data_IF_831902464576
#
_entry.id   IF_831902464576
#
_cell.length_a   1.000
_cell.length_b   1.000
_cell.length_c   1.000
_cell.angle_alpha   90.00
_cell.angle_beta   90.00
_cell.angle_gamma   90.00
#
_symmetry.space_group_name_H-M   'P 1'
#
loop_
_entity.id
_entity.type
_entity.pdbx_description
1 polymer ?
#
# COMPACT_ATOMS: atom_id res chain seq x y z
N UNK A 1 -26.57 -21.86 40.94
CA UNK A 1 -25.77 -21.04 41.93
C UNK A 1 -24.98 -20.24 41.44
N UNK A 2 -25.28 -18.77 41.61
CA UNK A 2 -25.45 -17.29 41.08
C UNK A 2 -24.42 -17.32 39.53
N UNK A 3 -25.38 -16.10 39.18
CA UNK A 3 -24.78 -15.53 38.29
C UNK A 3 -23.79 -14.23 38.81
N UNK A 4 -23.00 -14.01 38.85
CA UNK A 4 -22.04 -13.05 39.54
C UNK A 4 -21.53 -12.27 37.95
N UNK A 5 -21.86 -11.06 38.04
CA UNK A 5 -21.35 -9.52 37.67
C UNK A 5 -19.88 -9.63 36.72
N UNK A 6 -20.73 -9.79 35.55
CA UNK A 6 -20.22 -8.83 34.19
C UNK A 6 -20.00 -7.38 34.41
N UNK A 7 -19.44 -6.54 35.73
CA UNK A 7 -19.15 -5.36 35.89
C UNK A 7 -17.99 -4.87 35.59
N UNK A 8 -16.59 -5.51 35.05
CA UNK A 8 -15.81 -5.71 34.58
C UNK A 8 -15.24 -4.94 33.16
N UNK A 9 -16.32 -5.62 32.51
CA UNK A 9 -16.39 -5.79 30.82
C UNK A 9 -17.06 -4.13 30.59
N UNK A 10 -18.05 -3.53 31.37
CA UNK A 10 -18.70 -2.15 30.90
C UNK A 10 -17.46 -1.06 31.14
N UNK A 11 -16.55 -1.19 32.01
CA UNK A 11 -15.71 -0.46 32.26
C UNK A 11 -14.82 -0.11 31.15
N UNK A 12 -14.11 -1.28 30.77
CA UNK A 12 -13.47 -1.55 29.46
C UNK A 12 -14.10 -1.37 27.87
N UNK A 13 -15.37 -1.68 28.06
CA UNK A 13 -16.23 -1.32 27.08
C UNK A 13 -16.41 0.15 26.65
N UNK A 14 -16.30 1.05 27.84
CA UNK A 14 -16.32 2.36 28.06
C UNK A 14 -15.26 2.68 27.30
N UNK A 15 -14.23 2.57 28.11
CA UNK A 15 -12.59 3.15 27.77
C UNK A 15 -12.74 2.69 26.17
N UNK A 16 -13.00 1.60 25.96
CA UNK A 16 -12.84 1.33 24.43
C UNK A 16 -13.66 2.20 23.24
N UNK A 17 -14.84 2.03 23.60
CA UNK A 17 -15.96 3.14 22.86
C UNK A 17 -15.44 4.58 22.81
N UNK A 18 -14.78 5.10 24.03
CA UNK A 18 -14.30 6.42 24.78
C UNK A 18 -13.14 6.66 23.12
N UNK A 19 -11.68 4.93 23.82
CA UNK A 19 -10.64 5.35 22.59
C UNK A 19 -11.25 5.21 20.88
N UNK A 20 -12.13 4.88 20.92
CA UNK A 20 -12.52 4.71 19.00
C UNK A 20 -12.80 5.88 18.62
N UNK A 21 -14.10 6.29 19.64
CA UNK A 21 -14.25 7.74 19.27
C UNK A 21 -13.41 8.57 19.81
N UNK A 22 -12.44 8.80 20.57
CA UNK A 22 -10.41 9.64 20.02
C UNK A 22 -10.19 9.28 18.78
N UNK A 23 -10.49 8.22 18.43
CA UNK A 23 -9.66 7.61 17.58
C UNK A 23 -10.00 8.60 15.89
N UNK A 24 -11.20 8.32 16.03
CA UNK A 24 -12.03 9.02 15.04
C UNK A 24 -12.20 10.58 14.69
N UNK A 25 -12.18 11.22 16.55
CA UNK A 25 -12.05 12.50 16.51
C UNK A 25 -10.34 13.27 16.43
N UNK A 26 -9.68 12.24 16.45
CA UNK A 26 -8.17 12.28 16.78
C UNK A 26 -8.02 12.35 15.13
N UNK A 27 -8.40 11.38 14.22
CA UNK A 27 -8.02 11.13 12.87
C UNK A 27 -8.81 12.79 12.09
N UNK A 28 -9.95 12.77 12.61
CA UNK A 28 -10.56 13.76 12.07
C UNK A 28 -9.56 15.47 12.39
N UNK A 29 -9.51 15.37 13.17
CA UNK A 29 -8.62 16.30 13.96
C UNK A 29 -7.04 16.48 13.14
N UNK A 30 -6.30 15.64 12.93
CA UNK A 30 -5.50 15.15 11.21
C UNK A 30 -5.66 15.72 10.36
N UNK A 31 -7.03 15.29 9.84
CA UNK A 31 -7.51 15.30 8.34
C UNK A 31 -7.96 16.62 8.28
N UNK A 32 -8.16 17.66 9.41
CA UNK A 32 -8.82 18.93 8.90
C UNK A 32 -7.94 20.66 9.43
N UNK A 33 -6.79 19.79 9.59
CA UNK A 33 -5.57 21.02 9.85
C UNK A 33 -4.85 21.81 8.06
N UNK A 34 -5.77 22.38 7.23
CA UNK A 34 -5.75 22.86 6.26
C UNK A 34 -5.38 24.39 6.23
N UNK A 35 -4.07 25.25 6.92
CA UNK A 35 -3.52 26.18 6.67
C UNK A 35 -3.29 26.57 8.37
N UNK A 36 -2.52 26.53 8.77
CA UNK A 36 -2.13 27.40 10.36
C UNK A 36 -1.08 28.29 10.49
N UNK A 37 -1.08 29.05 11.04
CA UNK A 37 0.32 29.95 11.23
C UNK A 37 1.09 29.84 11.86
N UNK A 38 2.47 30.43 12.04
CA UNK A 38 3.69 29.98 12.55
C UNK A 38 3.54 29.26 14.28
N UNK A 39 2.45 30.03 14.94
CA UNK A 39 2.62 29.44 16.05
C UNK A 39 1.71 28.74 16.54
N UNK A 40 0.80 28.40 15.32
CA UNK A 40 -0.33 27.12 15.48
C UNK A 40 0.88 26.10 14.97
N UNK A 41 1.61 26.30 14.35
CA UNK A 41 2.77 24.90 13.49
C UNK A 41 3.43 24.67 14.58
N UNK A 42 4.50 25.75 15.52
CA UNK A 42 4.99 25.25 16.38
C UNK A 42 4.48 24.57 17.49
N UNK A 43 2.84 25.01 17.91
CA UNK A 43 2.49 23.79 19.43
C UNK A 43 1.78 22.52 18.08
N UNK A 44 1.41 22.32 17.18
CA UNK A 44 1.03 21.12 16.74
C UNK A 44 1.93 20.18 15.86
N UNK A 45 3.56 20.42 15.48
CA UNK A 45 4.15 19.70 15.20
C UNK A 45 4.98 18.70 16.85
N UNK A 46 4.73 19.49 17.53
CA UNK A 46 5.34 18.92 18.92
C UNK A 46 3.79 18.09 19.67
N UNK A 47 2.36 18.15 19.14
CA UNK A 47 1.25 17.60 19.40
C UNK A 47 0.94 16.57 18.47
N UNK A 48 1.14 16.74 17.41
CA UNK A 48 1.16 15.67 15.86
C UNK A 48 2.38 14.69 16.77
N UNK A 49 3.24 14.73 17.15
CA UNK A 49 4.54 13.68 17.01
C UNK A 49 4.12 13.06 18.48
N UNK A 50 3.21 13.25 19.43
CA UNK A 50 2.91 12.79 20.88
C UNK A 50 1.36 11.74 20.45
N UNK A 51 0.82 12.34 19.39
CA UNK A 51 -0.57 11.67 19.02
C UNK A 51 -0.30 10.89 18.39
N UNK A 52 0.98 10.83 17.40
CA UNK A 52 1.04 9.31 16.43
C UNK A 52 1.18 8.37 17.24
N UNK A 53 1.91 8.51 18.37
CA UNK A 53 2.84 7.75 18.82
C UNK A 53 1.78 7.00 20.32
N UNK A 54 0.81 8.10 20.73
CA UNK A 54 0.13 7.30 21.70
C UNK A 54 -1.31 5.85 20.66
N UNK A 55 -1.53 6.91 19.43
CA UNK A 55 -2.56 6.42 18.51
C UNK A 55 -1.94 4.44 18.13
N UNK A 56 -0.63 4.72 17.90
CA UNK A 56 0.23 3.36 17.38
C UNK A 56 0.30 2.27 18.66
N UNK A 57 0.72 2.95 20.05
CA UNK A 57 0.66 1.99 21.18
C UNK A 57 -0.83 1.41 21.45
N UNK A 58 -2.23 2.40 21.53
CA UNK A 58 -4.01 1.83 21.29
C UNK A 58 -3.88 0.73 20.45
N UNK A 59 -3.66 0.90 18.84
CA UNK A 59 -3.85 -0.46 18.19
C UNK A 59 -2.78 -1.46 18.37
N UNK A 60 -1.95 -1.44 19.01
CA UNK A 60 -1.21 -2.65 19.11
C UNK A 60 -1.72 -2.84 20.70
N UNK A 61 -2.04 -2.55 22.08
CA UNK A 61 -2.59 -2.93 22.87
C UNK A 61 -3.99 -3.70 22.29
N UNK A 62 -4.80 -3.02 21.59
CA UNK A 62 -6.04 -3.67 20.81
C UNK A 62 -5.63 -5.13 20.15
N UNK A 63 -4.69 -5.02 19.34
CA UNK A 63 -4.18 -6.26 18.67
C UNK A 63 -3.91 -6.94 19.52
N UNK A 64 -2.94 -6.92 20.61
CA UNK A 64 -2.45 -7.81 21.55
C UNK A 64 -4.00 -8.56 22.55
N UNK A 65 -4.44 -7.54 22.65
CA UNK A 65 -6.18 -8.12 23.22
C UNK A 65 -6.44 -9.14 22.79
N UNK A 66 -6.81 -8.88 21.44
CA UNK A 66 -7.69 -9.61 20.48
C UNK A 66 -7.24 -10.57 20.15
N UNK A 67 -6.15 -11.15 20.40
CA UNK A 67 -4.87 -12.30 19.78
C UNK A 67 -4.91 -13.31 21.12
N UNK A 68 -4.59 -12.48 22.28
CA UNK A 68 -3.65 -13.17 23.16
C UNK A 68 -4.61 -14.79 24.12
N UNK A 69 -5.83 -15.02 23.98
CA UNK A 69 -6.48 -16.01 23.98
C UNK A 69 -6.29 -17.00 22.66
N UNK A 70 -6.26 -16.92 21.46
CA UNK A 70 -6.41 -17.39 20.65
C UNK A 70 -5.33 -18.44 20.11
N UNK A 71 -6.25 -19.74 19.57
CA UNK A 71 -5.12 -20.58 19.51
C UNK A 71 -4.88 -20.31 17.58
N UNK A 72 -3.33 -20.78 17.14
CA UNK A 72 -3.62 -20.82 16.13
C UNK A 72 -4.32 -22.11 15.28
N UNK A 73 -4.76 -23.32 15.74
CA UNK A 73 -5.14 -24.51 14.78
C UNK A 73 -6.38 -24.57 16.11
N UNK A 74 -7.53 -23.62 15.86
CA UNK A 74 -8.49 -23.68 17.12
C UNK A 74 -9.28 -25.08 16.52
N UNK A 75 -10.03 -25.54 18.30
CA UNK A 75 -11.10 -26.90 18.16
C UNK A 75 -12.47 -26.31 17.37
N UNK A 76 -13.33 -26.76 16.92
CA UNK A 76 -14.49 -26.89 15.98
C UNK A 76 -15.15 -27.62 16.84
N UNK A 77 -14.77 -29.02 17.60
CA UNK A 77 -15.62 -29.20 18.40
C UNK A 77 -14.89 -30.23 19.82
N UNK A 78 -15.22 -30.12 20.90
CA UNK A 78 -14.42 -30.73 22.08
C UNK A 78 -15.63 -31.38 23.00
N UNK A 79 -14.78 -32.39 23.56
CA UNK A 79 -15.49 -32.82 24.76
C UNK A 79 -15.68 -32.37 26.32
N UNK A 80 -14.79 -31.78 26.62
CA UNK A 80 -14.72 -30.58 27.78
C UNK A 80 -14.48 -29.86 27.57
N UNK A 81 -13.42 -28.88 27.04
CA UNK A 81 -12.81 -27.60 26.81
C UNK A 81 -12.72 -27.57 25.59
N UNK A 82 -12.84 -26.29 25.39
CA UNK A 82 -12.48 -25.36 23.73
C UNK A 82 -11.17 -24.89 23.80
N UNK A 83 -10.23 -25.16 22.43
CA UNK A 83 -9.24 -24.85 22.13
C UNK A 83 -9.24 -23.46 21.11
N UNK A 84 -10.79 -23.10 21.13
CA UNK A 84 -10.87 -22.04 20.55
C UNK A 84 -10.44 -20.36 20.99
N UNK A 85 -10.73 -20.35 22.08
CA UNK A 85 -10.18 -19.37 22.80
C UNK A 85 -11.46 -18.01 22.83
N UNK A 86 -10.79 -17.14 22.36
CA UNK A 86 -12.23 -16.22 21.96
C UNK A 86 -13.26 -16.15 20.83
N UNK A 87 -12.80 -17.51 20.24
CA UNK A 87 -13.36 -17.66 18.51
C UNK A 87 -14.26 -18.78 18.90
N UNK A 88 -14.49 -19.53 20.59
CA UNK A 88 -15.58 -20.92 20.99
C UNK A 88 -16.81 -20.45 19.77
N UNK A 89 -17.44 -21.61 19.14
CA UNK A 89 -19.12 -21.44 18.54
C UNK A 89 -18.41 -21.12 17.33
N UNK A 90 -17.54 -20.18 17.11
CA UNK A 90 -17.07 -19.35 15.33
C UNK A 90 -16.24 -20.30 14.39
N UNK A 91 -15.77 -21.51 15.05
CA UNK A 91 -14.61 -22.22 14.05
C UNK A 91 -16.01 -23.07 13.56
N UNK A 92 -15.17 -23.47 12.14
CA UNK A 92 -15.97 -24.29 11.15
C UNK A 92 -14.85 -25.23 10.44
N UNK A 93 -14.92 -26.27 10.50
CA UNK A 93 -14.11 -27.14 10.03
C UNK A 93 -13.49 -26.98 8.56
N UNK A 94 -12.79 -27.27 7.89
CA UNK A 94 -11.52 -26.45 6.77
C UNK A 94 -12.11 -25.61 6.34
N UNK A 95 -12.42 -24.70 7.11
CA UNK A 95 -12.74 -23.18 6.81
C UNK A 95 -11.86 -22.38 7.48
N UNK A 96 -12.00 -22.31 9.11
CA UNK A 96 -10.97 -21.63 9.43
C UNK A 96 -10.57 -21.71 11.45
N UNK A 97 -10.52 -23.51 11.11
CA UNK A 97 -9.69 -24.49 11.83
C UNK A 97 -8.10 -24.41 12.13
N UNK A 98 -8.09 -23.83 10.92
CA UNK A 98 -6.71 -23.50 10.62
C UNK A 98 -6.11 -22.20 10.59
N UNK A 99 -5.48 -21.47 11.14
CA UNK A 99 -5.41 -19.67 10.60
C UNK A 99 -4.34 -19.44 9.39
N UNK A 100 -3.54 -20.38 9.37
CA UNK A 100 -3.18 -20.81 7.78
C UNK A 100 -3.88 -20.37 6.53
N UNK A 101 -5.14 -20.92 7.03
CA UNK A 101 -6.19 -20.89 5.81
C UNK A 101 -7.28 -19.77 5.59
N UNK A 102 -7.71 -19.23 6.67
CA UNK A 102 -8.25 -18.58 7.21
C UNK A 102 -8.53 -18.06 8.51
N UNK A 103 -8.99 -16.94 8.67
CA UNK A 103 -9.35 -16.46 10.11
C UNK A 103 -10.12 -15.41 10.41
N UNK A 104 -10.85 -14.82 11.64
CA UNK A 104 -11.96 -14.07 11.86
C UNK A 104 -11.08 -12.83 11.43
N UNK A 105 -9.93 -12.18 11.62
CA UNK A 105 -9.58 -11.07 11.61
C UNK A 105 -9.12 -10.54 9.82
N UNK A 106 -9.03 -11.54 9.63
CA UNK A 106 -8.14 -11.31 7.50
C UNK A 106 -9.84 -11.04 7.01
N UNK A 107 -11.06 -12.05 7.56
CA UNK A 107 -11.71 -11.95 6.61
C UNK A 107 -12.59 -10.36 7.07
N UNK A 108 -12.29 -10.16 8.20
CA UNK A 108 -13.29 -8.90 8.80
C UNK A 108 -12.57 -7.65 7.62
N UNK A 109 -11.12 -7.55 7.87
CA UNK A 109 -10.27 -6.70 7.16
C UNK A 109 -10.45 -6.42 5.66
N UNK A 110 -10.74 -7.95 5.04
CA UNK A 110 -10.69 -8.10 3.88
C UNK A 110 -12.27 -7.18 3.62
N UNK A 111 -13.69 -7.82 4.25
CA UNK A 111 -14.91 -7.27 3.86
C UNK A 111 -15.09 -5.74 4.26
N UNK A 112 -14.07 -4.91 5.12
CA UNK A 112 -13.45 -3.65 4.91
C UNK A 112 -13.34 -3.08 4.18
N UNK A 113 -11.85 -3.38 3.94
CA UNK A 113 -11.49 -2.95 2.61
C UNK A 113 -12.23 -3.04 1.13
N UNK A 114 -12.91 -4.10 0.91
CA UNK A 114 -14.27 -4.10 0.34
C UNK A 114 -14.77 -3.44 -0.14
N UNK A 115 -15.41 -2.98 1.02
CA UNK A 115 -17.07 -1.86 1.35
C UNK A 115 -16.54 -0.95 1.29
N UNK A 116 -15.09 -0.30 1.41
CA UNK A 116 -14.73 1.24 1.32
C UNK A 116 -14.12 1.48 -0.19
N UNK A 117 -13.10 0.41 -0.72
CA UNK A 117 -12.48 1.05 -1.78
C UNK A 117 -12.90 0.55 -2.71
N UNK A 118 -14.13 -0.54 -3.37
CA UNK A 118 -13.87 -1.66 -4.16
C UNK A 118 -15.81 -1.67 -4.55
N UNK A 119 -15.84 -1.76 -5.85
CA UNK A 119 -17.41 -1.94 -6.14
C UNK A 119 -17.51 -3.00 -5.85
N UNK A 120 -19.18 -3.56 -6.00
CA UNK A 120 -19.66 -4.91 -5.74
C UNK A 120 -18.99 -5.82 -6.34
N UNK A 121 -18.94 -7.18 -5.57
CA UNK A 121 -18.43 -8.28 -6.83
C UNK A 121 -16.69 -8.60 -7.08
N UNK A 122 -16.00 -7.54 -6.70
CA UNK A 122 -14.44 -8.04 -6.32
C UNK A 122 -14.34 -8.12 -4.85
N UNK A 123 -13.36 -9.02 -4.61
CA UNK A 123 -12.60 -9.85 -3.71
C UNK A 123 -11.75 -9.09 -3.27
N UNK A 124 -11.30 -9.02 -1.50
CA UNK A 124 -9.90 -8.70 -1.19
C UNK A 124 -9.46 -10.07 -0.63
N UNK A 125 -7.89 -9.81 -0.92
CA UNK A 125 -7.57 -11.50 -0.42
C UNK A 125 -6.36 -10.28 0.61
N UNK A 126 -5.93 -10.69 1.79
CA UNK A 126 -4.88 -9.70 2.64
C UNK A 126 -3.94 -10.89 2.49
N UNK A 127 -2.15 -10.00 2.29
CA UNK A 127 -1.57 -11.29 2.34
C UNK A 127 -0.13 -10.43 3.58
N UNK A 128 0.78 -11.28 3.76
CA UNK A 128 1.73 -10.54 4.78
C UNK A 128 2.56 -9.71 4.33
N UNK A 129 2.65 -9.32 3.14
CA UNK A 129 3.27 -8.14 2.43
C UNK A 129 2.51 -8.00 1.22
N UNK A 130 3.15 -6.73 0.46
CA UNK A 130 2.93 -6.66 -0.68
C UNK A 130 3.30 -7.69 -1.54
N UNK A 131 4.80 -7.98 -1.22
CA UNK A 131 5.51 -8.78 -2.10
C UNK A 131 4.79 -10.27 -2.02
N UNK A 132 4.32 -10.68 -0.86
CA UNK A 132 3.70 -11.76 -0.63
C UNK A 132 1.98 -11.47 -1.65
N UNK A 133 1.61 -10.64 -1.57
CA UNK A 133 0.82 -10.53 -2.35
C UNK A 133 1.09 -11.07 -4.28
N UNK A 134 2.25 -10.56 -4.30
CA UNK A 134 3.23 -10.78 -5.78
C UNK A 134 3.27 -12.20 -6.07
N UNK A 135 3.78 -12.60 -4.87
CA UNK A 135 4.30 -14.26 -4.91
C UNK A 135 2.91 -14.90 -4.62
N UNK A 136 2.01 -14.90 -4.29
CA UNK A 136 0.58 -15.33 -4.55
C UNK A 136 -0.06 -15.42 -5.58
N UNK A 137 -0.06 -14.15 -6.15
CA UNK A 137 -0.57 -14.19 -7.69
C UNK A 137 0.39 -15.07 -8.93
N UNK A 138 1.56 -14.81 -8.76
CA UNK A 138 2.77 -15.89 -9.52
C UNK A 138 2.80 -17.67 -9.03
N UNK A 139 2.04 -17.66 -7.88
CA UNK A 139 1.89 -19.11 -7.77
C UNK A 139 0.32 -19.26 -8.06
N UNK A 140 -0.28 -18.54 -8.00
CA UNK A 140 -1.81 -19.23 -8.76
C UNK A 140 -1.49 -18.89 -9.99
N UNK A 141 -1.25 -18.16 -10.65
CA UNK A 141 -0.93 -18.17 -11.97
C UNK A 141 -0.02 -19.56 -13.13
N UNK A 142 0.99 -20.03 -11.87
CA UNK A 142 1.82 -21.24 -12.44
C UNK A 142 1.03 -22.64 -11.95
N UNK A 143 0.18 -22.45 -10.66
CA UNK A 143 -0.42 -23.76 -10.72
C UNK A 143 -1.68 -23.77 -11.90
N UNK A 144 -2.15 -22.40 -12.15
CA UNK A 144 -2.90 -23.01 -13.16
C UNK A 144 -2.58 -23.23 -14.74
N UNK A 145 -1.38 -23.19 -14.74
CA UNK A 145 -0.37 -23.59 -16.33
C UNK A 145 -0.58 -22.16 -16.90
N UNK A 146 -0.39 -21.43 -16.34
CA UNK A 146 -0.66 -19.53 -16.95
C UNK A 146 0.95 -19.17 -16.40
N UNK A 147 1.95 -18.86 -17.64
CA UNK A 147 3.12 -17.86 -16.96
C UNK A 147 4.43 -18.47 -17.83
N UNK A 148 4.15 -19.47 -18.85
CA UNK A 148 5.19 -19.72 -20.17
C UNK A 148 5.71 -18.33 -20.68
N UNK A 149 5.07 -17.49 -20.71
CA UNK A 149 5.81 -15.73 -21.20
C UNK A 149 5.18 -15.12 -20.67
N UNK A 150 5.45 -14.11 -19.89
CA UNK A 150 4.78 -12.83 -19.31
C UNK A 150 5.63 -11.90 -19.83
N UNK A 151 4.25 -10.62 -19.81
CA UNK A 151 5.19 -9.39 -20.26
C UNK A 151 4.83 -8.45 -19.45
N UNK A 152 5.93 -7.55 -19.02
CA UNK A 152 5.85 -6.72 -17.51
C UNK A 152 7.02 -5.16 -18.73
N UNK A 153 5.91 -3.93 -17.91
CA UNK A 153 6.26 -2.61 -18.44
C UNK A 153 7.60 -2.19 -17.82
N UNK A 154 8.09 -1.59 -19.36
CA UNK A 154 9.14 -1.18 -19.10
C UNK A 154 10.11 -0.51 -17.45
N UNK A 155 8.82 -0.15 -17.35
CA UNK A 155 9.62 0.89 -15.95
C UNK A 155 8.86 0.35 -14.83
N UNK A 156 8.54 -1.28 -14.39
CA UNK A 156 8.29 -1.63 -13.54
C UNK A 156 9.02 -2.00 -12.37
N UNK A 157 8.75 -1.56 -11.09
CA UNK A 157 9.24 -1.48 -9.96
C UNK A 157 10.19 -2.84 -10.29
N UNK A 158 11.82 -3.02 -9.96
CA UNK A 158 12.72 -3.81 -9.89
C UNK A 158 12.13 -5.11 -9.03
N UNK A 159 11.83 -5.10 -8.07
CA UNK A 159 11.61 -6.16 -7.11
C UNK A 159 10.55 -6.96 -8.30
N UNK A 160 9.28 -5.91 -8.85
CA UNK A 160 8.71 -7.10 -9.70
C UNK A 160 9.22 -8.22 -10.46
N UNK A 161 10.58 -7.37 -11.36
CA UNK A 161 11.38 -7.98 -11.77
C UNK A 161 11.95 -9.37 -11.75
N UNK A 162 12.68 -8.97 -10.46
CA UNK A 162 13.10 -9.83 -9.75
C UNK A 162 12.19 -11.30 -9.33
N UNK A 163 10.99 -10.58 -8.65
CA UNK A 163 10.02 -12.18 -8.75
C UNK A 163 9.60 -12.95 -9.97
N UNK A 164 10.25 -12.51 -10.73
CA UNK A 164 9.78 -13.35 -12.34
C UNK A 164 11.53 -13.74 -12.69
N UNK A 165 12.11 -13.92 -11.94
CA UNK A 165 13.52 -14.73 -12.09
C UNK A 165 13.42 -16.02 -12.18
N UNK A 166 13.75 -16.75 -13.50
CA UNK A 166 13.52 -18.11 -14.21
C UNK A 166 11.90 -18.31 -14.87
N UNK A 167 11.56 -17.38 -14.99
CA UNK A 167 10.19 -16.91 -16.27
C UNK A 167 10.86 -16.27 -17.39
N UNK A 168 9.94 -16.34 -18.60
CA UNK A 168 10.53 -15.71 -20.11
C UNK A 168 9.69 -14.36 -20.31
N UNK A 169 10.52 -13.90 -19.32
CA UNK A 169 9.92 -12.08 -19.26
C UNK A 169 10.39 -11.54 -21.06
N UNK A 170 8.50 -10.69 -21.48
CA UNK A 170 9.15 -9.82 -22.78
C UNK A 170 8.70 -8.49 -21.99
N UNK A 171 10.11 -7.52 -21.77
CA UNK A 171 9.60 -6.17 -22.05
C UNK A 171 9.15 -5.62 -22.79
N UNK A 172 7.65 -4.35 -22.51
CA UNK A 172 7.06 -3.86 -23.16
C UNK A 172 7.00 -1.94 -22.71
N UNK A 173 7.14 -1.22 -23.86
CA UNK A 173 6.53 0.29 -23.29
C UNK A 173 5.22 -0.09 -23.32
N UNK A 174 4.64 0.50 -21.80
CA UNK A 174 3.09 0.75 -21.72
C UNK A 174 2.26 1.41 -22.13
N UNK A 175 2.83 2.15 -22.77
CA UNK A 175 2.29 3.84 -23.78
C UNK A 175 2.27 3.48 -24.91
N UNK A 176 2.87 2.50 -25.43
CA UNK A 176 2.98 1.69 -26.87
C UNK A 176 1.88 0.49 -26.76
N UNK A 177 0.35 1.03 -27.31
CA UNK A 177 -0.41 0.06 -28.08
C UNK A 177 -0.03 -0.87 -28.60
N UNK A 178 0.52 -1.03 -29.40
CA UNK A 178 0.78 -1.99 -30.56
C UNK A 178 1.75 -2.77 -30.00
N UNK A 179 2.90 -2.12 -29.10
CA UNK A 179 3.98 -3.64 -28.68
C UNK A 179 2.34 -4.36 -27.65
N UNK A 180 1.55 -4.16 -26.77
CA UNK A 180 0.74 -4.80 -26.54
C UNK A 180 0.29 -5.69 -27.10
N UNK A 181 -0.97 -5.05 -28.07
CA UNK A 181 -1.18 -5.86 -29.01
C UNK A 181 -0.70 -6.82 -29.41
N UNK A 182 1.20 -6.87 -30.04
CA UNK A 182 1.66 -7.95 -31.00
C UNK A 182 1.83 -8.73 -30.06
N UNK A 183 2.22 -8.29 -28.31
CA UNK A 183 2.65 -9.44 -27.28
C UNK A 183 1.60 -10.30 -27.42
N UNK A 184 0.26 -10.29 -26.79
CA UNK A 184 -0.94 -10.92 -26.79
C UNK A 184 -1.06 -11.75 -28.27
N UNK A 185 -0.93 -10.97 -29.53
CA UNK A 185 -0.71 -11.71 -30.67
C UNK A 185 -0.04 -13.30 -30.87
N UNK A 186 1.43 -12.72 -29.96
CA UNK A 186 2.10 -14.37 -30.01
C UNK A 186 2.41 -14.78 -28.95
N UNK A 187 1.13 -14.82 -28.47
CA UNK A 187 0.59 -15.87 -27.04
C UNK A 187 0.58 -15.73 -25.70
N UNK A 188 1.22 -14.05 -24.98
CA UNK A 188 1.55 -13.77 -24.10
C UNK A 188 0.18 -13.50 -23.55
N UNK A 189 0.39 -14.11 -22.01
CA UNK A 189 -0.95 -14.95 -21.53
C UNK A 189 -1.10 -13.76 -20.16
N UNK A 190 -0.14 -13.19 -19.50
CA UNK A 190 0.05 -12.41 -18.34
C UNK A 190 0.65 -11.09 -18.56
N UNK A 191 0.31 -9.88 -18.21
CA UNK A 191 0.67 -8.65 -18.74
C UNK A 191 0.53 -8.47 -16.89
N UNK A 192 1.98 -7.72 -16.46
CA UNK A 192 2.53 -6.85 -15.41
C UNK A 192 2.89 -5.47 -16.01
N UNK A 193 1.74 -4.68 -15.10
CA UNK A 193 2.29 -3.45 -15.11
C UNK A 193 1.51 -2.55 -14.04
N UNK A 194 2.79 -1.60 -13.73
CA UNK A 194 2.60 -0.41 -12.58
C UNK A 194 1.41 0.05 -12.77
N UNK A 195 0.65 1.07 -11.75
CA UNK A 195 -0.30 2.13 -12.20
C UNK A 195 0.54 3.28 -12.88
N UNK A 196 1.48 3.74 -11.24
CA UNK A 196 2.44 4.60 -11.45
C UNK A 196 3.89 3.81 -11.05
N UNK A 197 5.12 3.79 -12.21
CA UNK A 197 6.12 3.42 -11.62
C UNK A 197 7.23 3.75 -10.77
N UNK A 198 7.81 3.09 -10.17
CA UNK A 198 8.80 4.14 -9.19
C UNK A 198 10.30 3.80 -9.62
N UNK A 199 10.73 4.39 -11.20
CA UNK A 199 11.53 4.97 -11.52
C UNK A 199 11.59 6.40 -11.49
N UNK A 200 12.78 6.21 -11.87
CA UNK A 200 13.63 8.28 -12.51
C UNK A 200 12.39 8.79 -13.29
N UNK A 201 11.49 8.23 -14.09
CA UNK A 201 10.78 8.48 -14.88
C UNK A 201 9.25 8.89 -14.79
N UNK A 202 9.02 7.97 -12.80
CA UNK A 202 7.80 8.35 -12.44
C UNK A 202 6.74 8.29 -13.39
N UNK A 203 6.84 7.30 -14.64
CA UNK A 203 5.64 7.25 -15.67
C UNK A 203 4.09 6.44 -15.03
N UNK A 204 3.15 7.57 -15.47
CA UNK A 204 2.03 6.53 -14.91
C UNK A 204 1.52 5.84 -16.46
N UNK A 205 1.09 4.76 -16.10
CA UNK A 205 0.21 4.14 -17.16
C UNK A 205 -0.52 4.16 -17.30
N UNK A 206 -1.61 3.75 -18.75
CA UNK A 206 -2.55 3.80 -19.01
C UNK A 206 -3.22 3.01 -18.95
N UNK A 207 -3.85 2.03 -17.89
CA UNK A 207 -4.12 0.58 -17.35
C UNK A 207 -5.28 0.48 -18.61
N UNK A 208 -6.28 1.65 -18.38
CA UNK A 208 -7.66 1.39 -19.27
C UNK A 208 -7.59 1.20 -20.30
N UNK A 209 -6.57 1.69 -20.89
CA UNK A 209 -6.40 1.50 -22.29
C UNK A 209 -5.47 -0.21 -22.74
N UNK A 210 -4.72 0.14 -21.85
CA UNK A 210 -3.99 -1.31 -22.03
C UNK A 210 -5.03 -2.70 -22.26
N UNK A 211 -6.29 -2.91 -20.63
CA UNK A 211 -7.15 -3.44 -20.99
C UNK A 211 -8.13 -3.22 -21.89
N UNK A 212 -8.14 -2.59 -22.92
CA UNK A 212 -9.21 -2.20 -23.70
C UNK A 212 -8.75 -2.96 -25.25
N UNK A 213 -7.41 -2.93 -24.92
CA UNK A 213 -6.52 -3.27 -26.74
C UNK A 213 -6.34 -5.29 -26.06
N UNK A 214 -6.24 -4.99 -24.99
CA UNK A 214 -6.11 -6.61 -24.35
C UNK A 214 -7.75 -7.52 -24.71
N UNK A 215 -8.48 -6.68 -24.31
CA UNK A 215 -10.14 -7.41 -24.69
C UNK A 215 -10.47 -7.38 -25.80
N UNK A 216 -9.58 -7.07 -26.73
CA UNK A 216 -9.93 -6.32 -28.42
C UNK A 216 -9.34 -7.56 -29.16
N UNK A 217 -8.33 -7.94 -28.66
CA UNK A 217 -7.33 -8.84 -29.46
C UNK A 217 -7.11 -10.08 -28.99
N UNK A 218 -7.77 -10.41 -27.54
CA UNK A 218 -7.27 -11.78 -26.81
C UNK A 218 -8.18 -12.65 -27.82
N UNK A 219 -7.33 -13.91 -28.02
CA UNK A 219 -8.47 -15.01 -28.47
C UNK A 219 -8.29 -16.29 -27.42
N UNK A 220 -7.45 -15.78 -26.06
CA UNK A 220 -7.16 -16.82 -25.10
C UNK A 220 -7.36 -15.76 -24.35
N UNK A 221 -7.58 -16.58 -23.03
CA UNK A 221 -7.56 -15.86 -21.52
C UNK A 221 -6.11 -15.03 -21.07
N UNK A 222 -6.51 -13.79 -21.06
CA UNK A 222 -5.08 -13.25 -20.74
C UNK A 222 -5.37 -12.48 -18.98
N UNK A 223 -4.80 -12.53 -18.40
CA UNK A 223 -4.69 -11.84 -16.83
C UNK A 223 -3.54 -10.42 -17.06
N UNK A 224 -4.25 -9.28 -16.83
CA UNK A 224 -3.35 -8.22 -16.50
C UNK A 224 -3.35 -7.83 -14.86
N UNK A 225 -2.11 -7.96 -14.50
CA UNK A 225 -1.68 -7.85 -13.27
C UNK A 225 -1.37 -6.70 -13.21
N UNK A 226 -1.85 -5.41 -11.51
CA UNK A 226 -1.27 -4.41 -11.89
C UNK A 226 -0.81 -4.04 -9.93
N UNK A 227 0.36 -3.31 -10.46
CA UNK A 227 0.88 -2.81 -8.86
C UNK A 227 -0.14 -1.44 -8.64
N UNK A 228 -1.06 -1.01 -7.62
CA UNK A 228 -1.30 -0.20 -7.41
C UNK A 228 -0.44 0.82 -6.23
N UNK A 229 0.43 0.11 -5.76
CA UNK A 229 0.92 0.48 -4.61
C UNK A 229 1.57 1.85 -4.55
N UNK A 230 2.11 2.59 -5.59
CA UNK A 230 2.43 4.34 -5.68
C UNK A 230 1.24 5.30 -5.62
N UNK A 231 -0.15 4.87 -5.90
CA UNK A 231 -1.23 5.55 -6.27
C UNK A 231 -2.16 5.08 -4.99
N UNK A 232 -2.10 3.82 -4.58
CA UNK A 232 -2.87 3.64 -3.42
C UNK A 232 -4.65 3.71 -3.46
N UNK A 233 -5.25 3.34 -2.57
CA UNK A 233 -6.89 2.94 -2.77
C UNK A 233 -7.60 3.70 -3.34
N UNK A 234 -7.38 5.76 -2.82
CA UNK A 234 -8.12 6.62 -3.59
C UNK A 234 -8.08 6.85 -4.90
N UNK A 235 -7.61 5.73 -5.72
CA UNK A 235 -8.12 6.13 -7.47
C UNK A 235 -9.44 4.95 -7.67
N UNK A 236 -10.10 5.74 -8.79
CA UNK A 236 -11.46 4.89 -8.93
C UNK A 236 -11.05 4.12 -9.73
N UNK A 237 -11.05 2.73 -10.10
CA UNK A 237 -10.92 1.76 -10.77
C UNK A 237 -12.20 0.78 -11.18
N UNK A 238 -13.38 1.48 -10.75
CA UNK A 238 -14.77 1.21 -11.49
C UNK A 238 -14.79 0.76 -13.11
N UNK A 239 -14.40 2.25 -13.59
CA UNK A 239 -14.82 1.50 -14.84
C UNK A 239 -13.75 0.68 -15.68
N UNK A 240 -12.27 0.06 -14.80
CA UNK A 240 -11.46 -0.63 -15.37
C UNK A 240 -11.96 -2.44 -15.10
N UNK A 241 -12.86 -2.41 -13.55
CA UNK A 241 -13.63 -3.76 -13.56
C UNK A 241 -14.44 -4.23 -14.18
N UNK A 242 -15.30 -3.47 -14.78
CA UNK A 242 -16.05 -3.67 -15.99
C UNK A 242 -15.67 -4.17 -17.45
N UNK A 243 -14.03 -3.65 -17.63
CA UNK A 243 -13.55 -4.57 -18.82
C UNK A 243 -13.47 -6.11 -18.54
N UNK A 244 -13.59 -6.53 -16.91
CA UNK A 244 -13.24 -8.26 -17.18
C UNK A 244 -14.69 -9.18 -17.42
N UNK A 245 -14.06 -9.65 -18.12
CA UNK A 245 -14.57 -10.67 -18.66
C UNK A 245 -14.09 -11.70 -18.66
N UNK A 246 -14.51 -12.87 -19.82
CA UNK A 246 -14.42 -14.31 -19.81
C UNK A 246 -12.53 -14.33 -20.65
N UNK A 247 -12.07 -13.62 -21.71
CA UNK A 247 -11.01 -12.60 -22.03
C UNK A 247 -10.04 -12.14 -21.54
N UNK A 248 -10.69 -11.22 -20.86
CA UNK A 248 -9.65 -10.73 -19.73
C UNK A 248 -9.77 -10.71 -18.41
N UNK A 249 -9.15 -11.20 -17.13
CA UNK A 249 -8.84 -10.73 -16.14
C UNK A 249 -8.10 -10.43 -15.02
N UNK A 250 -9.01 -8.89 -14.24
CA UNK A 250 -8.05 -8.16 -13.93
C UNK A 250 -7.77 -8.54 -12.72
N UNK A 251 -6.53 -8.35 -12.36
CA UNK A 251 -5.77 -8.49 -10.77
C UNK A 251 -5.04 -7.20 -10.19
N UNK A 252 -5.72 -6.80 -9.21
CA UNK A 252 -4.72 -5.64 -8.41
C UNK A 252 -4.34 -6.03 -7.55
N UNK A 253 -2.75 -5.31 -6.91
CA UNK A 253 -2.33 -5.73 -5.94
C UNK A 253 -1.49 -4.70 -5.24
N UNK A 254 -1.34 -4.22 -3.71
CA UNK A 254 -1.14 -3.23 -3.15
C UNK A 254 -0.51 -3.60 -1.64
N UNK A 255 0.79 -2.76 -1.72
CA UNK A 255 1.19 -3.18 -0.03
C UNK A 255 0.36 -1.76 0.77
N UNK A 256 -0.68 -2.84 2.04
CA UNK A 256 -0.84 -1.72 2.97
C UNK A 256 0.06 -0.93 4.10
N UNK A 257 1.56 -1.08 3.26
CA UNK A 257 2.25 -0.42 4.26
C UNK A 257 2.65 1.13 3.66
N UNK A 258 1.98 1.30 2.67
CA UNK A 258 1.60 2.74 2.13
C UNK A 258 0.59 3.56 2.63
N UNK A 259 -0.43 3.84 2.05
CA UNK A 259 -1.55 4.77 2.44
C UNK A 259 -2.61 3.99 3.13
N UNK A 260 -2.40 2.32 3.41
CA UNK A 260 -3.67 2.24 4.13
C UNK A 260 -3.79 1.68 5.78
N UNK A 261 -2.52 2.84 6.18
CA UNK A 261 -2.51 2.44 7.97
C UNK A 261 -2.13 4.29 7.86
N UNK A 262 -2.41 5.35 7.00
CA UNK A 262 -1.96 6.39 7.47
C UNK A 262 -1.17 6.79 8.41
N UNK A 263 -0.09 6.55 7.67
CA UNK A 263 1.14 6.82 8.35
C UNK A 263 1.79 6.19 9.31
N UNK A 264 0.61 5.26 9.94
CA UNK A 264 1.16 4.75 11.27
C UNK A 264 2.49 3.51 10.91
N UNK A 265 2.18 2.99 10.32
CA UNK A 265 3.19 1.84 9.89
C UNK A 265 3.77 0.85 10.91
N UNK A 266 2.19 0.45 11.50
CA UNK A 266 2.54 -0.24 12.61
C UNK A 266 2.29 -1.58 11.69
N UNK A 267 2.41 -2.53 11.29
CA UNK A 267 2.39 -3.71 11.00
C UNK A 267 2.54 -3.64 9.21
N UNK A 268 3.59 -5.61 8.67
CA UNK A 268 3.59 -5.29 6.84
C UNK A 268 2.21 -5.56 6.80
N UNK A 269 1.97 -5.48 5.59
CA UNK A 269 0.34 -5.97 4.71
C UNK A 269 0.65 -6.15 3.24
N UNK A 270 -0.03 -6.46 2.81
CA UNK A 270 -1.09 -6.36 0.86
C UNK A 270 -2.03 -7.04 1.21
N UNK A 271 -2.70 -6.57 0.18
CA UNK A 271 -4.01 -6.98 -0.35
C UNK A 271 -3.85 -6.88 -1.80
N UNK A 272 -4.63 -8.17 -1.86
CA UNK A 272 -4.63 -8.54 -3.68
C UNK A 272 -6.59 -8.71 -4.23
N UNK A 273 -6.68 -7.42 -4.89
CA UNK A 273 -8.05 -7.66 -5.80
C UNK A 273 -8.36 -8.28 -6.81
N UNK A 274 -9.13 -9.28 -6.98
CA UNK A 274 -9.59 -9.63 -7.88
C UNK A 274 -11.03 -9.60 -8.12
N UNK A 275 -11.64 -10.11 -9.17
CA UNK A 275 -13.20 -10.52 -9.61
C UNK A 275 -12.97 -11.13 -10.69
N UNK A 276 -13.69 -13.11 -10.80
CA UNK A 276 -13.86 -13.77 -11.69
C UNK A 276 -12.89 -15.06 -11.27
N UNK A 277 -12.67 -16.15 -12.31
CA UNK A 277 -12.72 -17.32 -11.32
C UNK A 277 -11.11 -17.67 -10.91
N UNK A 278 -10.14 -16.60 -11.29
CA UNK A 278 -9.18 -16.41 -10.69
C UNK A 278 -8.90 -16.46 -9.27
N UNK A 279 -9.71 -15.95 -8.23
CA UNK A 279 -10.31 -15.39 -7.66
C UNK A 279 -10.03 -16.61 -6.03
N UNK A 280 -10.94 -18.18 -6.74
CA UNK A 280 -10.39 -19.07 -5.86
C UNK A 280 -9.31 -19.79 -5.95
N UNK A 281 -8.45 -19.30 -7.36
CA UNK A 281 -7.11 -19.83 -7.12
C UNK A 281 -6.14 -19.23 -6.07
N UNK A 282 -6.38 -17.76 -6.50
CA UNK A 282 -5.44 -16.95 -5.45
C UNK A 282 -6.02 -17.11 -3.86
N UNK A 283 -7.04 -17.58 -3.72
CA UNK A 283 -7.59 -18.02 -2.38
C UNK A 283 -6.49 -19.19 -1.18
N UNK A 284 -6.79 -20.05 -2.43
CA UNK A 284 -5.82 -21.68 -2.49
C UNK A 284 -4.26 -21.36 -2.64
N UNK A 285 -3.57 -20.60 -3.49
CA UNK A 285 -2.74 -19.97 -3.40
C UNK A 285 -1.61 -19.60 -2.56
N UNK A 286 -2.44 -18.87 -2.05
CA UNK A 286 -2.44 -17.76 -0.50
C UNK A 286 -2.37 -18.67 0.63
N UNK A 287 -3.14 -19.45 0.55
CA UNK A 287 -3.12 -20.94 1.78
C UNK A 287 -1.85 -21.77 1.29
N UNK A 288 -1.69 -22.23 0.72
CA UNK A 288 -0.51 -23.08 -0.01
C UNK A 288 1.28 -22.57 0.44
N UNK A 289 0.86 -21.31 -0.05
CA UNK A 289 2.13 -20.74 -0.05
C UNK A 289 2.42 -19.37 1.33
N UNK A 290 1.42 -19.78 2.45
CA UNK A 290 1.21 -19.80 3.85
C UNK A 290 1.58 -17.99 3.89
N UNK A 291 0.78 -17.26 3.08
CA UNK A 291 1.39 -15.63 3.09
C UNK A 291 -0.14 -14.86 3.21
N UNK A 292 -0.62 -15.51 3.99
CA UNK A 292 -1.47 -14.75 4.75
C UNK A 292 -1.11 -14.03 5.27
N UNK A 293 -2.08 -12.88 6.06
CA UNK A 293 -1.44 -12.03 6.76
C UNK A 293 -2.20 -12.64 8.70
N UNK A 294 -1.08 -11.98 9.37
CA UNK A 294 -0.90 -12.76 10.64
C UNK A 294 -2.58 -12.27 11.55
N UNK A 295 -3.16 -13.04 12.33
CA UNK A 295 -4.38 -12.13 13.15
C UNK A 295 -4.40 -10.72 13.79
N UNK A 296 -2.25 -10.63 14.54
CA UNK A 296 -2.43 -9.44 15.48
C UNK A 296 -2.14 -8.45 14.10
N UNK A 297 -1.56 -8.64 13.33
CA UNK A 297 -1.45 -8.14 12.06
C UNK A 297 -2.87 -7.29 11.14
N UNK A 298 -3.23 -8.12 11.24
CA UNK A 298 -4.84 -7.46 10.24
C UNK A 298 -5.71 -6.84 11.55
N UNK A 299 -5.28 -7.23 13.10
CA UNK A 299 -6.51 -6.49 14.43
C UNK A 299 -5.37 -4.69 14.60
N UNK A 300 -4.27 -4.81 13.84
CA UNK A 300 -2.93 -3.63 13.94
C UNK A 300 -3.90 -2.39 12.35
N UNK A 301 -4.06 -3.32 11.72
CA UNK A 301 -4.61 -2.65 10.37
C UNK A 301 -5.54 -1.57 10.91
N UNK A 302 -5.28 0.39 10.74
CA UNK A 302 -6.50 0.95 10.88
C UNK A 302 -7.95 0.89 10.50
N UNK A 303 -8.94 0.69 10.83
CA UNK A 303 -10.16 1.57 10.74
C UNK A 303 -10.40 2.25 8.97
N UNK A 304 -10.74 1.89 8.02
CA UNK A 304 -10.22 2.20 6.84
C UNK A 304 -11.70 3.21 6.31
N UNK A 305 -11.13 4.37 6.15
CA UNK A 305 -12.07 5.46 5.98
C UNK A 305 -11.87 6.23 4.39
N UNK A 306 -12.73 6.44 3.48
CA UNK A 306 -12.14 6.88 2.11
C UNK A 306 -12.31 8.74 2.11
N UNK A 307 -12.88 8.94 2.89
CA UNK A 307 -13.32 10.59 3.34
C UNK A 307 -11.53 11.01 3.49
N UNK A 308 -11.20 9.87 4.40
CA UNK A 308 -9.93 10.31 5.12
C UNK A 308 -8.62 10.24 4.30
N UNK A 309 -8.91 8.93 3.46
CA UNK A 309 -7.82 8.47 2.39
C UNK A 309 -7.80 10.02 1.23
N UNK A 310 -8.57 10.55 1.30
CA UNK A 310 -8.64 11.38 -0.01
C UNK A 310 -8.22 13.14 0.14
N UNK A 311 -8.33 13.16 2.15
CA UNK A 311 -7.72 14.63 2.49
C UNK A 311 -6.38 14.33 2.15
N UNK A 312 -5.58 13.29 2.64
CA UNK A 312 -4.46 12.60 3.09
C UNK A 312 -3.44 12.91 1.45
N UNK A 313 -4.13 12.39 0.77
CA UNK A 313 -3.96 11.77 -0.94
C UNK A 313 -3.77 13.85 -1.78
N UNK A 314 -4.96 14.14 -0.89
CA UNK A 314 -5.26 15.79 -1.64
C UNK A 314 -4.33 16.75 -1.06
N UNK A 315 -3.49 16.54 0.48
CA UNK A 315 -2.68 17.23 1.28
C UNK A 315 -1.14 16.86 0.25
N UNK A 316 -1.02 15.78 -0.02
CA UNK A 316 0.53 15.33 -0.28
C UNK A 316 0.59 15.42 -1.78
N UNK A 317 -0.80 16.00 -2.65
CA UNK A 317 -0.72 16.49 -3.93
C UNK A 317 -0.48 17.62 -3.99
N UNK A 318 -0.98 18.74 -3.01
CA UNK A 318 -0.56 19.85 -2.62
C UNK A 318 0.80 20.15 -2.30
N UNK A 319 1.49 19.33 -1.35
CA UNK A 319 2.47 19.11 -1.05
C UNK A 319 3.45 18.96 -1.96
N UNK A 320 3.32 18.16 -2.74
CA UNK A 320 4.18 17.93 -4.16
C UNK A 320 4.35 18.93 -5.09
N UNK A 321 3.20 19.53 -5.39
CA UNK A 321 3.15 20.81 -6.19
C UNK A 321 3.89 22.03 -5.36
N UNK A 322 3.49 22.49 -3.93
CA UNK A 322 4.51 23.77 -3.17
C UNK A 322 6.38 22.83 -3.62
N UNK A 323 6.24 21.93 -3.13
CA UNK A 323 7.88 21.68 -3.02
C UNK A 323 8.59 21.46 -4.93
N UNK A 324 7.73 20.95 -5.27
CA UNK A 324 8.44 21.05 -7.21
C UNK A 324 8.95 22.82 -7.18
N UNK A 325 8.54 23.93 -6.75
CA UNK A 325 8.70 25.18 -6.99
C UNK A 325 9.88 25.32 -6.52
N UNK A 326 11.24 24.04 -5.01
CA UNK A 326 11.98 24.39 -4.88
C UNK A 326 12.91 23.98 -5.50
N UNK A 327 12.70 22.65 -6.26
CA UNK A 327 13.79 22.13 -7.04
C UNK A 327 13.41 22.31 -8.77
N UNK A 328 14.59 22.25 -9.08
CA UNK A 328 14.98 22.24 -10.63
C UNK A 328 15.19 21.19 -10.72
N UNK A 329 14.68 20.56 -12.09
CA UNK A 329 14.60 19.60 -12.81
C UNK A 329 14.15 18.12 -12.08
N UNK A 330 13.01 18.57 -11.71
CA UNK A 330 12.39 17.49 -10.66
C UNK A 330 11.37 16.79 -11.72
N UNK A 331 11.04 15.78 -12.07
CA UNK A 331 10.32 14.90 -12.32
C UNK A 331 8.60 14.46 -11.61
N UNK A 332 7.86 14.63 -12.20
CA UNK A 332 6.11 14.29 -11.16
C UNK A 332 5.56 13.51 -12.35
N UNK A 333 4.91 12.98 -11.86
CA UNK A 333 3.70 11.79 -12.93
C UNK A 333 2.71 12.46 -13.72
N UNK A 334 2.62 12.30 -14.71
CA UNK A 334 1.40 13.20 -15.23
C UNK A 334 -0.12 12.48 -15.28
N UNK A 335 -0.20 12.62 -14.40
CA UNK A 335 -1.93 12.50 -13.76
C UNK A 335 -3.14 13.31 -13.78
N UNK A 336 -4.10 12.82 -14.46
CA UNK A 336 -5.41 13.61 -13.94
C UNK A 336 -5.53 13.02 -12.37
N UNK A 337 -5.92 13.99 -11.41
CA UNK A 337 -5.86 13.61 -9.83
C UNK A 337 -5.19 13.36 -9.11
N UNK A 338 -5.06 12.65 -8.35
CA UNK A 338 -3.89 12.12 -7.00
C UNK A 338 -2.43 11.17 -8.46
N UNK A 339 -1.40 12.17 -8.29
CA UNK A 339 -0.58 11.50 -9.18
C UNK A 339 0.73 10.54 -8.12
N UNK A 340 0.24 10.43 -7.56
CA UNK A 340 0.98 9.51 -6.41
C UNK A 340 1.91 11.19 -5.36
N UNK A 341 2.19 10.20 -4.42
CA UNK A 341 3.25 11.34 -3.40
C UNK A 341 4.62 11.49 -3.44
N UNK A 342 5.55 11.45 -4.71
CA UNK A 342 6.46 11.39 -4.81
C UNK A 342 7.15 12.35 -6.45
N UNK A 343 8.04 12.80 -5.95
CA UNK A 343 8.79 13.67 -6.64
C UNK A 343 10.15 12.84 -6.74
N UNK A 344 10.64 12.89 -7.97
CA UNK A 344 12.36 12.48 -8.35
C UNK A 344 12.85 13.51 -8.86
N UNK A 345 14.02 13.36 -8.16
CA UNK A 345 15.42 14.40 -8.71
C UNK A 345 16.45 13.22 -9.78
N UNK A 346 16.43 12.94 -11.22
CA UNK A 346 16.98 12.44 -11.64
C UNK A 346 19.03 12.68 -11.47
N UNK A 347 19.38 11.70 -10.59
CA UNK A 347 21.19 12.23 -10.40
C UNK A 347 21.85 11.57 -11.37
N UNK A 348 22.52 12.26 -12.41
CA UNK A 348 23.56 11.71 -13.49
C UNK A 348 25.11 11.18 -12.44
N UNK A 349 25.49 10.00 -13.15
CA UNK A 349 26.55 9.45 -12.86
C UNK A 349 27.19 9.58 -12.00
N UNK A 350 26.68 9.68 -10.47
CA UNK A 350 27.58 10.59 -9.26
C UNK A 350 27.40 9.43 -8.27
N UNK A 351 28.49 9.59 -7.78
CA UNK A 351 29.05 8.69 -6.44
C UNK A 351 28.01 8.53 -5.45
N UNK A 352 27.42 7.33 -5.27
CA UNK A 352 25.99 7.15 -4.19
C UNK A 352 26.31 7.81 -2.85
N UNK A 353 27.80 7.75 -2.88
CA UNK A 353 28.60 8.70 -1.55
C UNK A 353 28.24 10.08 -1.44
N UNK A 354 28.14 10.70 -2.50
CA UNK A 354 28.41 12.37 -2.74
C UNK A 354 26.78 12.30 -2.54
N UNK A 355 26.06 11.58 -3.23
CA UNK A 355 24.68 11.68 -3.37
C UNK A 355 24.25 11.86 -1.40
N UNK A 356 24.43 10.30 -0.81
CA UNK A 356 24.19 10.53 0.45
C UNK A 356 24.85 11.35 1.40
N UNK A 357 25.84 12.08 1.27
CA UNK A 357 26.04 13.06 1.50
C UNK A 357 25.01 13.94 1.89
N UNK A 358 24.49 14.71 0.23
CA UNK A 358 23.44 15.59 0.31
C UNK A 358 22.78 15.50 0.98
N UNK A 359 22.39 14.16 0.97
CA UNK A 359 20.71 13.57 1.87
C UNK A 359 21.01 14.24 3.44
N UNK A 360 22.12 13.86 3.46
CA UNK A 360 22.58 13.98 5.05
C UNK A 360 23.01 15.87 5.38
N UNK A 361 23.15 16.36 4.33
CA UNK A 361 23.37 17.98 4.58
C UNK A 361 21.68 18.52 4.56
N UNK A 362 20.59 17.70 3.29
CA UNK A 362 19.15 18.44 3.66
C UNK A 362 18.37 17.79 4.63
N UNK A 363 19.02 17.16 5.62
CA UNK A 363 18.24 16.47 7.00
C UNK A 363 19.10 17.69 8.09
N UNK A 364 20.06 18.05 7.99
CA UNK A 364 20.68 19.35 8.76
C UNK A 364 20.37 20.49 8.43
N UNK A 365 19.89 20.83 7.40
CA UNK A 365 19.07 22.39 6.85
C UNK A 365 18.12 22.11 7.65
N UNK A 366 17.01 21.14 7.02
CA UNK A 366 15.44 20.87 7.55
C UNK A 366 16.12 20.98 9.07
N UNK A 367 16.70 20.35 9.67
CA UNK A 367 16.53 20.53 11.13
C UNK A 367 16.72 21.43 12.11
N UNK A 368 17.68 22.70 11.40
CA UNK A 368 17.95 23.89 11.16
C UNK A 368 16.58 24.88 11.76
N UNK A 369 16.06 24.75 10.95
CA UNK A 369 14.41 25.05 10.31
C UNK A 369 13.56 24.80 11.02
N UNK A 370 13.80 23.94 11.98
CA UNK A 370 12.75 22.60 12.99
C UNK A 370 12.07 22.29 11.93
N UNK A 371 12.12 21.57 10.80
CA UNK A 371 11.17 20.58 10.18
C UNK A 371 11.50 19.52 10.03
N UNK A 372 10.85 18.53 10.20
CA UNK A 372 11.06 17.26 10.30
C UNK A 372 11.25 16.75 8.48
N UNK A 373 12.46 16.62 8.12
CA UNK A 373 12.28 15.65 6.95
C UNK A 373 13.50 14.18 7.29
N UNK A 374 12.83 12.97 6.86
CA UNK A 374 13.10 11.62 7.04
C UNK A 374 14.14 11.15 6.07
N UNK A 375 14.91 10.36 6.50
CA UNK A 375 15.40 9.53 5.18
C UNK A 375 15.23 8.03 5.44
N UNK A 376 14.23 7.53 4.52
CA UNK A 376 13.80 6.34 4.37
C UNK A 376 13.66 5.81 2.96
N UNK A 377 13.28 4.47 2.38
CA UNK A 377 13.05 3.71 1.20
C UNK A 377 11.20 3.59 1.30
N UNK A 378 10.70 3.95 2.32
CA UNK A 378 8.80 4.07 2.18
C UNK A 378 8.56 5.35 1.96
N UNK A 379 7.32 5.11 1.59
CA UNK A 379 6.35 6.40 1.25
C UNK A 379 4.72 6.37 1.60
N UNK A 380 4.41 7.30 1.42
CA UNK A 380 2.39 7.01 1.81
C UNK A 380 2.41 7.53 3.27
N UNK A 381 3.60 8.21 3.97
CA UNK A 381 3.90 8.48 5.56
C UNK A 381 3.25 10.04 5.42
N UNK A 382 2.95 10.41 6.95
CA UNK A 382 3.09 11.68 7.34
C UNK A 382 4.07 12.68 7.34
N UNK A 383 5.49 12.04 7.24
CA UNK A 383 6.23 13.48 6.76
C UNK A 383 7.04 12.60 5.59
N UNK A 384 7.31 13.87 4.90
CA UNK A 384 8.12 13.90 3.95
C UNK A 384 9.44 13.32 4.34
N UNK A 385 9.57 12.18 2.90
CA UNK A 385 11.03 11.48 3.14
C UNK A 385 12.10 11.27 2.07
N UNK A 386 13.23 11.30 2.05
CA UNK A 386 13.99 11.48 0.78
C UNK A 386 15.06 10.58 0.95
N UNK A 387 15.46 9.64 0.04
CA UNK A 387 15.80 8.30 -0.36
C UNK A 387 16.43 8.12 -1.95
N UNK A 388 17.89 7.53 -1.67
CA UNK A 388 18.36 7.51 -2.83
C UNK A 388 17.84 5.66 -3.31
N UNK A 389 17.29 5.93 -4.60
CA UNK A 389 16.96 4.54 -5.19
C UNK A 389 17.52 3.71 -5.73
N UNK A 390 17.28 2.31 -6.37
CA UNK A 390 17.54 1.84 -7.14
C UNK A 390 19.64 1.75 -7.11
N UNK A 391 20.18 1.46 -5.54
CA UNK A 391 21.66 1.39 -5.65
C UNK A 391 22.16 0.08 -5.89
N UNK A 392 21.35 -1.21 -6.07
CA UNK A 392 21.78 -2.29 -6.63
C UNK A 392 21.01 -3.25 -7.48
N UNK A 393 20.71 -2.16 -8.57
CA UNK A 393 20.04 -3.35 -9.59
C UNK A 393 20.20 -2.62 -10.92
N UNK A 394 19.75 -3.35 -11.82
CA UNK A 394 20.56 -3.55 -13.26
C UNK A 394 19.31 -2.98 -14.00
N UNK A 395 18.16 -2.72 -13.01
CA UNK A 395 16.94 -2.55 -13.92
C UNK A 395 16.20 -1.17 -13.92
N UNK A 396 16.94 0.02 -13.46
CA UNK A 396 16.70 0.95 -13.38
C UNK A 396 17.83 2.11 -12.46
N UNK A 397 18.01 3.04 -13.19
CA UNK A 397 19.30 4.02 -13.26
C UNK A 397 18.54 4.46 -11.75
N UNK A 398 19.64 4.96 -10.89
CA UNK A 398 19.54 5.37 -9.77
C UNK A 398 19.06 7.20 -9.65
N UNK A 399 18.28 6.92 -8.39
CA UNK A 399 17.33 8.54 -8.92
C UNK A 399 17.20 8.82 -7.42
N UNK A 400 17.20 10.33 -6.63
CA UNK A 400 16.90 10.70 -5.66
C UNK A 400 15.25 10.68 -5.51
N UNK A 401 14.45 10.11 -4.76
CA UNK A 401 13.04 10.44 -4.62
C UNK A 401 12.48 11.16 -3.38
N UNK A 402 11.92 11.94 -3.30
CA UNK A 402 10.99 12.52 -2.43
C UNK A 402 9.97 12.11 -2.33
N UNK A 403 9.39 11.43 -1.30
CA UNK A 403 8.03 11.10 -0.41
C UNK A 403 7.24 12.00 0.13
N UNK A 404 6.42 13.06 -0.73
CA UNK A 404 5.98 13.78 0.30
C UNK A 404 4.78 13.28 1.16
N UNK A 405 5.06 13.84 2.63
CA UNK A 405 4.11 13.48 3.46
C UNK A 405 2.50 14.49 3.10
N UNK A 406 1.85 14.71 4.28
CA UNK A 406 1.07 15.85 4.58
C UNK A 406 1.11 17.00 5.47
N UNK A 407 2.05 16.71 5.75
CA UNK A 407 2.27 18.02 6.78
C UNK A 407 1.66 19.91 6.41
N UNK A 408 1.65 20.35 7.04
CA UNK A 408 0.68 21.96 6.54
C UNK A 408 1.70 22.10 5.52
N UNK A 409 1.19 23.73 5.10
CA UNK A 409 1.93 24.24 4.04
C UNK A 409 3.15 24.77 4.77
N UNK A 410 3.38 25.39 5.56
CA UNK A 410 4.15 26.07 6.27
C UNK A 410 5.77 24.88 5.88
N UNK A 411 5.44 24.06 6.76
CA UNK A 411 6.42 23.01 6.69
C UNK A 411 6.80 22.78 5.79
N UNK A 412 6.26 22.45 4.75
CA UNK A 412 6.88 21.93 3.34
C UNK A 412 7.31 22.81 2.37
N UNK A 413 7.08 24.01 2.82
CA UNK A 413 8.19 25.08 1.98
C UNK A 413 9.38 25.33 3.19
N UNK A 414 9.47 24.99 4.19
CA UNK A 414 10.46 25.00 5.26
C UNK A 414 11.52 23.97 4.54
N UNK A 415 10.52 22.65 4.34
CA UNK A 415 11.50 21.52 3.67
C UNK A 415 11.80 21.95 2.30
N UNK A 416 11.42 22.55 1.41
CA UNK A 416 11.83 22.94 0.14
C UNK A 416 13.03 24.01 0.09
N UNK A 417 12.73 24.92 1.51
CA UNK A 417 14.18 25.88 1.26
C UNK A 417 15.17 24.92 1.96
N UNK A 418 15.07 24.38 2.94
CA UNK A 418 16.04 23.53 3.54
C UNK A 418 17.10 22.44 2.18
N UNK A 419 15.99 21.94 1.68
CA UNK A 419 16.35 20.89 0.46
C UNK A 419 17.42 22.15 -0.55
N UNK A 420 16.50 22.76 -0.94
CA UNK A 420 17.02 24.20 -1.97
C UNK A 420 18.60 24.71 -1.90
N UNK A 421 18.33 24.71 -0.78
CA UNK A 421 20.12 25.74 -0.25
C UNK A 421 21.12 24.10 -0.76
N UNK A 422 21.07 22.74 0.25
CA UNK A 422 21.90 22.39 -0.61
C UNK A 422 22.43 21.90 -1.91
N UNK A 423 20.98 21.49 -3.15
CA UNK A 423 21.28 22.34 -3.74
C UNK A 423 21.81 23.20 -4.71
N UNK A 424 21.52 24.03 -4.51
CA UNK A 424 22.49 25.88 -4.83
C UNK A 424 23.70 25.94 -4.49
N UNK A 425 24.25 24.99 -3.02
CA UNK A 425 25.50 25.48 -2.84
C UNK A 425 26.45 24.31 -3.14
N UNK A 426 26.45 23.63 -4.08
CA UNK A 426 27.11 22.97 -4.70
C UNK A 426 27.12 22.54 -6.50
#
# INVERSE_FOLDING_TARGET
MSYTNDVRDDKQLLLFLAKQIEEEKLLRRIGRLGECDEQEWRSYEREKSLIWREMREVYVERACDEVKSNYQAPSFRYSLWSEAGKREGKILGNINDYTRDQHEAAHKLEKELMSVYQPRGVKALVTSSGMAALTTIRLALQRAGIGGKVAIGEESYFQNREQLKGIKVEVFDETKQEQVKRLIEEGVRVVLIDSLSNTEKLRAANIEQVAKVIKKVANMRVYLVIDNSMLGPGVDYRELWKLTNAKLEVIVWESLNKFFQYGMDLTMGGVIWSRGKMTEKLFDARMHAGTIMSEISCSMIPKQDYKMMKVYQARMERNKMILSEYLSNCVMAERKGFGGAQIVIPVNKTSSIKISYWVWKCIRETRRRGVQLAVGSSFGLPNTRIYLTARKTEYARMFLRISVGWECELAIREIGEGIRRVFELD
#
